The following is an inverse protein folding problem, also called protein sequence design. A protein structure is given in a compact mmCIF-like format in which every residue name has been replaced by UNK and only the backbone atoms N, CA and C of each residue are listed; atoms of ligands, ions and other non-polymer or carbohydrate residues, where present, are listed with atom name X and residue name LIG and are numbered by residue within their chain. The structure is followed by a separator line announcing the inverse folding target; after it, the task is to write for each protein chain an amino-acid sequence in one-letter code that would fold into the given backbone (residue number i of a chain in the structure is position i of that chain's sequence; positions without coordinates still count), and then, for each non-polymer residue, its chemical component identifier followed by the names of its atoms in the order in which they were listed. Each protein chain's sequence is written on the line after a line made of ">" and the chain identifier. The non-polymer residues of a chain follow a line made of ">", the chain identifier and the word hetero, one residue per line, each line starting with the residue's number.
data_IF_938645034509
#
_entry.id   IF_938645034509
#
_cell.length_a   1.000
_cell.length_b   1.000
_cell.length_c   1.000
_cell.angle_alpha   90.00
_cell.angle_beta   90.00
_cell.angle_gamma   90.00
#
_symmetry.space_group_name_H-M   'P 1'
#
loop_
_entity.id
_entity.type
_entity.pdbx_description
1 polymer ?
#
# COMPACT_ATOMS: atom_id res chain seq x y z
N UNK A 1 -17.59 -21.88 3.05
CA UNK A 1 -17.91 -20.42 2.72
C UNK A 1 -16.75 -20.13 2.47
N UNK A 2 -16.57 -19.04 1.29
CA UNK A 2 -15.35 -18.72 0.63
C UNK A 2 -14.56 -17.99 1.98
N UNK A 3 -13.38 -18.34 1.92
CA UNK A 3 -12.51 -17.70 2.90
C UNK A 3 -12.09 -16.60 2.23
N UNK A 4 -12.59 -15.53 2.50
CA UNK A 4 -12.05 -14.46 2.36
C UNK A 4 -10.71 -13.88 2.29
N UNK A 5 -10.13 -14.07 1.81
CA UNK A 5 -8.97 -13.59 1.71
C UNK A 5 -8.08 -12.21 2.04
N UNK A 6 -7.43 -12.69 3.93
CA UNK A 6 -7.54 -11.24 4.62
C UNK A 6 -6.20 -10.35 3.79
N UNK A 7 -5.45 -10.42 2.79
CA UNK A 7 -4.72 -9.98 2.14
C UNK A 7 -5.13 -9.65 0.54
N UNK A 8 -5.59 -8.06 0.39
CA UNK A 8 -5.52 -8.18 -0.85
C UNK A 8 -4.72 -7.59 -1.53
N UNK A 9 -4.25 -8.12 -3.15
CA UNK A 9 -2.80 -7.51 -3.51
C UNK A 9 -2.99 -6.25 -4.48
N UNK A 10 -2.47 -5.72 -4.32
CA UNK A 10 -2.64 -3.74 -4.29
C UNK A 10 -1.48 -3.56 -5.82
N UNK A 11 -0.67 -4.51 -5.96
CA UNK A 11 0.71 -4.68 -7.16
C UNK A 11 -0.37 -4.55 -8.35
N UNK A 12 -1.72 -5.42 -8.65
CA UNK A 12 -2.51 -5.21 -9.90
C UNK A 12 -3.05 -3.81 -9.99
N UNK A 13 -3.29 -2.79 -9.17
CA UNK A 13 -3.59 -1.55 -9.58
C UNK A 13 -2.58 -0.19 -9.68
N UNK A 14 -1.04 -1.09 -9.02
CA UNK A 14 0.23 0.07 -9.41
C UNK A 14 -0.11 1.25 -8.79
N UNK A 15 -0.58 0.93 -7.53
CA UNK A 15 -1.03 2.90 -6.70
C UNK A 15 0.64 2.99 -6.55
N UNK A 16 0.57 3.67 -6.30
CA UNK A 16 2.10 4.41 -5.92
C UNK A 16 2.12 6.38 -5.59
N UNK A 17 2.46 6.58 -4.86
CA UNK A 17 2.52 8.25 -4.30
C UNK A 17 4.31 8.37 -3.79
N UNK A 18 4.27 9.80 -4.44
CA UNK A 18 5.42 10.59 -3.64
C UNK A 18 5.53 11.24 -2.19
N UNK A 19 6.53 10.77 -1.18
CA UNK A 19 6.02 11.58 0.17
C UNK A 19 7.52 11.92 0.41
N UNK A 20 8.04 12.84 1.01
CA UNK A 20 9.31 13.60 1.15
C UNK A 20 10.40 13.26 0.17
N UNK A 21 9.93 13.65 -1.13
CA UNK A 21 11.43 13.06 -2.31
C UNK A 21 11.10 11.46 -2.55
N UNK A 22 10.40 10.92 -1.98
CA UNK A 22 10.47 9.48 -1.74
C UNK A 22 9.41 8.80 -2.52
N UNK A 23 9.68 7.84 -3.35
CA UNK A 23 8.42 7.02 -4.02
C UNK A 23 7.73 5.75 -3.38
N UNK A 24 6.66 5.76 -2.87
CA UNK A 24 6.19 4.60 -2.05
C UNK A 24 4.94 4.06 -2.94
N UNK A 25 5.50 2.66 -3.53
CA UNK A 25 4.80 1.64 -3.90
C UNK A 25 3.61 0.85 -2.91
N UNK A 26 2.49 0.59 -2.92
CA UNK A 26 1.37 0.13 -2.73
C UNK A 26 1.88 -1.86 -2.97
N UNK A 27 2.28 -2.39 -2.33
CA UNK A 27 2.02 -3.72 -2.51
C UNK A 27 1.09 -4.91 -1.64
N UNK A 28 0.62 -4.65 -0.70
CA UNK A 28 -0.04 -5.68 -0.29
C UNK A 28 -1.34 -4.90 1.15
N UNK A 29 -2.70 -5.25 0.59
CA UNK A 29 -3.22 -4.56 1.76
C UNK A 29 -3.77 -5.87 2.80
N UNK A 30 -3.39 -5.89 3.98
CA UNK A 30 -3.78 -6.83 4.67
C UNK A 30 -4.74 -6.31 5.97
N UNK A 31 -6.48 -6.85 5.31
CA UNK A 31 -7.27 -6.37 5.94
C UNK A 31 -7.69 -6.63 7.53
N UNK A 32 -6.60 -7.98 7.65
CA UNK A 32 -6.57 -8.45 9.09
C UNK A 32 -5.91 -7.30 10.53
N UNK A 33 -5.15 -7.13 9.91
CA UNK A 33 -4.59 -5.84 10.79
C UNK A 33 -4.63 -4.62 10.20
N UNK A 34 -5.20 -4.05 9.15
CA UNK A 34 -5.52 -2.88 8.49
C UNK A 34 -4.14 -2.09 8.32
N UNK A 35 -3.35 -2.85 7.64
CA UNK A 35 -1.88 -2.32 7.20
C UNK A 35 -1.58 -2.54 5.89
N UNK A 36 -0.45 -2.08 5.24
CA UNK A 36 -0.14 -2.01 3.39
C UNK A 36 1.17 -1.97 3.61
N UNK A 37 1.22 -3.21 2.80
CA UNK A 37 2.73 -3.35 2.64
C UNK A 37 3.37 -2.38 1.52
N UNK A 38 4.02 -1.51 1.60
CA UNK A 38 4.58 -0.36 0.82
C UNK A 38 6.28 -0.57 0.59
N UNK A 39 6.56 0.17 -0.66
CA UNK A 39 8.07 0.02 -1.28
C UNK A 39 8.49 1.38 -1.12
N UNK A 40 9.12 1.47 -0.41
CA UNK A 40 9.69 3.03 -0.83
C UNK A 40 11.02 2.92 -1.58
N UNK A 41 11.37 4.03 -2.80
CA UNK A 41 12.42 4.24 -3.44
C UNK A 41 12.60 5.03 -3.54
N UNK A 42 13.88 5.80 -3.31
CA UNK A 42 14.41 7.17 -3.32
C UNK A 42 15.45 7.02 -4.45
N UNK A 43 15.53 8.54 -5.34
CA UNK A 43 16.06 8.57 -6.42
C UNK A 43 15.97 7.70 -7.49
N UNK A 44 14.61 6.68 -7.33
CA UNK A 44 14.91 5.79 -8.71
C UNK A 44 15.29 4.44 -7.50
N UNK A 45 15.93 4.40 -6.56
CA UNK A 45 16.52 3.25 -6.09
C UNK A 45 15.89 2.52 -5.04
N UNK A 46 15.28 1.05 -5.42
CA UNK A 46 15.13 0.70 -4.12
C UNK A 46 15.56 0.94 -2.87
N UNK A 47 15.10 1.50 -1.82
CA UNK A 47 15.58 1.76 -0.63
C UNK A 47 15.17 0.26 0.22
N UNK A 48 13.73 -0.04 0.57
CA UNK A 48 13.62 -0.70 1.63
C UNK A 48 11.70 -0.80 0.91
N UNK A 49 11.17 -2.16 1.67
CA UNK A 49 10.07 -2.99 2.27
C UNK A 49 9.43 -2.21 2.90
N UNK A 50 8.63 -1.55 3.35
CA UNK A 50 8.19 -1.32 4.85
C UNK A 50 6.56 -1.60 5.39
N UNK A 51 5.89 -1.51 6.52
CA UNK A 51 4.28 -1.96 6.36
C UNK A 51 3.93 -0.26 7.02
N UNK A 52 2.79 0.45 6.72
CA UNK A 52 2.13 1.34 7.15
C UNK A 52 0.74 0.91 7.53
N UNK A 53 0.54 1.84 8.61
CA UNK A 53 -1.38 1.55 8.84
C UNK A 53 -2.38 2.22 7.83
N UNK A 54 -3.11 1.62 7.52
CA UNK A 54 -3.59 2.42 6.19
C UNK A 54 -4.69 3.43 6.47
N UNK A 55 -4.72 3.74 7.83
CA UNK A 55 -5.53 5.21 8.54
C UNK A 55 -4.17 6.37 8.26
N UNK A 56 -3.06 6.21 8.19
CA UNK A 56 -1.79 6.75 7.75
C UNK A 56 -1.75 7.54 6.32
N UNK A 57 -2.14 6.32 5.80
CA UNK A 57 -2.17 6.62 4.17
C UNK A 57 -2.98 8.06 3.70
N UNK A 58 -2.38 8.74 2.72
CA UNK A 58 -2.92 10.24 2.04
C UNK A 58 -4.39 9.51 1.56
N UNK A 59 -5.55 10.63 1.94
CA UNK A 59 -6.69 10.78 1.37
C UNK A 59 -7.19 9.86 -0.15
N UNK A 60 -6.52 10.67 -0.71
CA UNK A 60 -6.08 10.16 -2.30
C UNK A 60 -6.06 8.57 -2.52
N UNK A 61 -5.28 8.40 -1.60
CA UNK A 61 -4.40 6.52 -1.19
C UNK A 61 -5.74 5.80 -0.98
N UNK A 62 -6.45 6.56 0.04
CA UNK A 62 -7.26 5.25 0.79
C UNK A 62 -8.58 5.43 0.03
N UNK A 63 -8.83 6.54 -0.89
CA UNK A 63 -10.09 6.24 -1.25
C UNK A 63 -10.00 5.39 -2.58
N UNK A 64 -8.93 5.15 -3.31
CA UNK A 64 -8.49 3.81 -4.12
C UNK A 64 -8.85 2.58 -3.73
N UNK A 65 -8.20 2.29 -2.58
CA UNK A 65 -8.36 1.25 -1.72
C UNK A 65 -9.62 0.85 -1.00
N UNK A 66 -10.33 1.67 -0.34
CA UNK A 66 -11.61 1.68 0.27
C UNK A 66 -12.75 0.89 -0.12
N UNK A 67 -12.93 0.97 -1.85
CA UNK A 67 -13.71 0.41 -2.28
C UNK A 67 -13.90 -1.20 -2.74
N UNK A 68 -12.19 -1.61 -2.01
CA UNK A 68 -11.74 -3.19 -2.16
C UNK A 68 -12.57 -3.86 -0.98
#
# INVERSE_FOLDING_TARGET
>A
MANKKPIIDLKHKNIEYQENNQTIKLKTFNKKNMTIDITIYENGKYMKDSNIVFAHLPKSIKSLIKPL
#
